data_IF_885464977489
#
_entry.id   IF_885464977489
#
_cell.length_a   1.000
_cell.length_b   1.000
_cell.length_c   1.000
_cell.angle_alpha   90.00
_cell.angle_beta   90.00
_cell.angle_gamma   90.00
#
_symmetry.space_group_name_H-M   'P 1'
#
loop_
_entity.id
_entity.type
_entity.pdbx_description
1 polymer ?
#
# COMPACT_ATOMS: atom_id res chain seq x y z
N UNK A 1 -2.80 23.46 -32.53
CA UNK A 1 -2.14 21.86 -32.84
C UNK A 1 -2.47 21.66 -31.98
N UNK A 2 -3.18 19.94 -31.37
CA UNK A 2 -3.54 19.13 -31.15
C UNK A 2 -1.93 17.93 -30.74
N UNK A 3 -1.19 18.18 -30.02
CA UNK A 3 0.25 17.41 -29.56
C UNK A 3 -0.34 16.26 -29.55
N UNK A 4 -0.19 14.44 -30.77
CA UNK A 4 -0.38 13.22 -30.27
C UNK A 4 0.39 12.88 -29.01
N UNK A 5 -0.30 12.66 -28.24
CA UNK A 5 0.58 12.17 -26.74
C UNK A 5 1.31 10.88 -26.96
N UNK A 6 2.35 11.05 -26.68
CA UNK A 6 2.80 9.44 -26.77
C UNK A 6 2.10 8.24 -25.91
N UNK A 7 2.61 6.73 -26.35
CA UNK A 7 1.26 5.90 -25.96
C UNK A 7 1.91 5.44 -24.58
N UNK A 8 2.99 5.92 -24.12
CA UNK A 8 3.70 5.64 -22.61
C UNK A 8 2.71 6.75 -21.88
N UNK A 9 3.14 7.99 -21.95
CA UNK A 9 2.42 8.97 -21.64
C UNK A 9 0.52 8.90 -21.10
N UNK A 10 0.45 8.48 -22.44
CA UNK A 10 -1.77 8.20 -22.32
C UNK A 10 -1.40 7.42 -21.47
N UNK A 11 -0.84 5.69 -21.25
CA UNK A 11 -1.07 4.86 -20.34
C UNK A 11 -0.65 5.31 -19.29
N UNK A 12 0.26 6.15 -18.66
CA UNK A 12 0.15 6.78 -17.28
C UNK A 12 -1.15 7.93 -16.80
N UNK A 13 -1.27 8.37 -17.79
CA UNK A 13 -2.91 9.20 -17.48
C UNK A 13 -3.86 8.19 -17.26
N UNK A 14 -3.70 7.23 -17.76
CA UNK A 14 -5.28 6.11 -17.72
C UNK A 14 -4.92 5.54 -16.44
N UNK A 15 -3.85 5.25 -16.40
CA UNK A 15 -3.49 4.61 -14.72
C UNK A 15 -3.74 5.64 -13.58
N UNK A 16 -3.46 7.24 -13.85
CA UNK A 16 -3.43 7.95 -12.26
C UNK A 16 -5.19 7.93 -12.58
N UNK A 17 -5.88 8.44 -13.76
CA UNK A 17 -7.23 8.28 -13.61
C UNK A 17 -8.03 6.81 -12.87
N UNK A 18 -7.73 5.96 -13.44
CA UNK A 18 -7.83 4.61 -12.89
C UNK A 18 -7.45 4.53 -11.13
N UNK A 19 -6.74 4.85 -10.59
CA UNK A 19 -6.19 5.28 -9.29
C UNK A 19 -7.32 6.11 -8.34
N UNK A 20 -7.57 7.34 -9.01
CA UNK A 20 -8.36 7.77 -8.21
C UNK A 20 -9.83 7.38 -8.21
N UNK A 21 -10.42 6.38 -9.60
CA UNK A 21 -11.47 6.15 -9.43
C UNK A 21 -11.75 4.84 -8.48
N UNK A 22 -10.51 3.92 -8.55
CA UNK A 22 -10.81 2.85 -7.70
C UNK A 22 -10.75 3.67 -6.31
N UNK A 23 -9.70 4.51 -5.72
CA UNK A 23 -9.70 4.64 -4.44
C UNK A 23 -10.75 5.28 -3.90
N UNK A 24 -11.41 5.79 -4.95
CA UNK A 24 -12.86 6.83 -4.55
C UNK A 24 -14.13 5.43 -4.61
N UNK A 25 -14.60 4.63 -5.20
CA UNK A 25 -15.48 3.62 -5.01
C UNK A 25 -15.45 2.35 -4.59
N UNK A 26 -13.70 1.92 -4.55
CA UNK A 26 -13.63 0.95 -4.57
C UNK A 26 -13.50 -0.11 -6.27
N UNK A 27 -12.85 -1.02 -6.02
CA UNK A 27 -12.76 -1.98 -6.90
C UNK A 27 -14.64 -2.34 -7.35
N UNK A 28 -15.17 -3.25 -6.99
CA UNK A 28 -16.33 -3.29 -7.06
C UNK A 28 -17.26 -2.41 -7.85
N UNK A 29 -17.43 -1.27 -7.29
CA UNK A 29 -18.17 -0.49 -7.81
C UNK A 29 -17.60 0.49 -8.74
N UNK A 30 -16.61 0.49 -9.15
CA UNK A 30 -16.04 1.34 -10.07
C UNK A 30 -16.26 0.45 -12.11
N UNK A 31 -16.71 1.18 -12.74
CA UNK A 31 -16.60 0.81 -13.59
C UNK A 31 -15.77 0.92 -14.67
N UNK A 32 -15.75 0.93 -15.76
CA UNK A 32 -14.74 1.49 -17.24
C UNK A 32 -15.50 2.81 -17.78
N UNK A 33 -16.38 2.77 -17.48
CA UNK A 33 -17.17 4.19 -18.15
C UNK A 33 -16.32 5.44 -17.33
N UNK A 34 -16.68 5.40 -15.41
CA UNK A 34 -16.09 6.19 -14.81
C UNK A 34 -14.95 6.73 -14.46
N UNK A 35 -14.01 5.20 -14.81
CA UNK A 35 -12.20 5.88 -15.45
C UNK A 35 -12.20 6.81 -16.57
N UNK A 36 -12.92 6.46 -17.68
CA UNK A 36 -12.63 6.61 -19.18
C UNK A 36 -13.26 7.98 -18.79
N UNK A 37 -14.42 8.63 -18.12
CA UNK A 37 -14.47 9.84 -17.75
C UNK A 37 -13.65 10.67 -16.83
N UNK A 38 -13.31 10.22 -15.77
CA UNK A 38 -12.22 10.50 -14.73
C UNK A 38 -10.60 10.82 -15.77
N UNK A 39 -10.59 9.78 -16.88
CA UNK A 39 -9.64 10.32 -17.67
C UNK A 39 -9.80 11.64 -18.62
N UNK A 40 -10.38 11.47 -19.05
CA UNK A 40 -11.27 12.60 -20.11
C UNK A 40 -11.21 11.50 -21.82
N UNK A 41 -11.16 10.59 -21.68
CA UNK A 41 -11.19 9.82 -23.01
C UNK A 41 -11.86 9.02 -22.92
N UNK A 42 -12.53 8.04 -24.48
CA UNK A 42 -13.37 7.41 -24.79
C UNK A 42 -13.16 5.83 -24.33
N UNK A 43 -14.34 4.85 -23.85
CA UNK A 43 -14.29 4.07 -23.44
C UNK A 43 -13.29 3.28 -24.41
N UNK A 44 -13.35 3.38 -25.85
CA UNK A 44 -12.55 2.60 -27.14
C UNK A 44 -10.73 2.88 -26.79
N UNK A 45 -10.65 4.12 -26.42
CA UNK A 45 -9.21 4.18 -26.15
C UNK A 45 -8.61 3.47 -25.43
N UNK A 46 -9.65 3.78 -23.79
CA UNK A 46 -9.30 2.95 -23.05
C UNK A 46 -8.97 1.59 -23.12
N UNK A 47 -9.67 0.50 -23.48
CA UNK A 47 -9.62 -0.99 -24.27
C UNK A 47 -8.38 -0.77 -25.28
N UNK A 48 -7.97 -0.10 -25.68
CA UNK A 48 -6.68 -0.13 -26.88
C UNK A 48 -5.26 -0.46 -25.64
N UNK A 49 -5.20 0.17 -24.55
CA UNK A 49 -4.49 -0.38 -23.34
C UNK A 49 -4.54 -0.79 -22.21
N UNK A 50 -6.04 -1.88 -22.08
CA UNK A 50 -6.34 -2.77 -21.07
C UNK A 50 -7.41 -3.32 -21.71
N UNK A 51 -7.27 -4.59 -21.20
CA UNK A 51 -8.15 -5.60 -21.85
C UNK A 51 -9.24 -5.70 -21.26
N UNK A 52 -9.16 -5.65 -19.68
CA UNK A 52 -10.48 -5.54 -18.61
C UNK A 52 -10.10 -4.46 -17.70
N UNK A 53 -10.94 -4.15 -16.82
CA UNK A 53 -11.16 -3.63 -15.33
C UNK A 53 -9.76 -4.31 -14.50
N UNK A 54 -10.03 -5.56 -15.05
CA UNK A 54 -9.25 -6.73 -14.33
C UNK A 54 -7.50 -6.10 -14.66
N UNK A 55 -7.30 -6.23 -15.31
CA UNK A 55 -6.10 -5.83 -15.83
C UNK A 55 -5.61 -4.62 -15.74
N UNK A 56 -6.58 -3.50 -15.54
CA UNK A 56 -6.33 -2.48 -15.70
C UNK A 56 -5.96 -1.97 -13.83
N UNK A 57 -6.65 -2.94 -13.27
CA UNK A 57 -6.35 -2.85 -11.48
C UNK A 57 -5.05 -3.34 -11.31
N UNK A 58 -4.60 -4.29 -11.86
CA UNK A 58 -3.79 -4.86 -11.13
C UNK A 58 -2.28 -4.25 -11.93
N UNK A 59 -2.78 -3.49 -12.86
CA UNK A 59 -1.53 -2.31 -13.33
C UNK A 59 -1.68 -1.46 -12.29
N UNK A 60 -3.19 -0.67 -11.79
CA UNK A 60 -3.01 0.11 -10.80
C UNK A 60 -2.44 -0.15 -9.41
N UNK A 61 -2.07 -1.34 -9.37
CA UNK A 61 -1.96 -1.99 -7.91
C UNK A 61 -0.26 -2.34 -7.68
N UNK A 62 0.25 -2.71 -8.68
CA UNK A 62 1.58 -3.07 -9.58
C UNK A 62 2.14 -1.90 -9.65
N UNK A 63 1.87 -0.57 -9.93
CA UNK A 63 2.82 0.65 -9.92
C UNK A 63 2.69 1.23 -8.56
N UNK A 64 1.69 1.10 -7.92
CA UNK A 64 1.98 1.71 -6.39
C UNK A 64 2.40 0.82 -5.63
N UNK A 65 2.96 -0.61 -5.59
CA UNK A 65 3.45 -1.27 -5.19
C UNK A 65 5.16 -1.35 -5.55
N UNK A 66 5.32 -0.67 -6.70
CA UNK A 66 6.72 -0.33 -7.33
C UNK A 66 7.58 0.81 -6.38
N UNK A 67 6.27 2.28 -6.58
CA UNK A 67 6.50 3.31 -6.13
C UNK A 67 6.71 3.19 -4.37
N UNK A 68 5.82 2.75 -3.62
CA UNK A 68 6.09 1.68 -2.54
C UNK A 68 7.53 1.60 -2.30
N UNK A 69 7.79 0.52 -2.89
CA UNK A 69 9.55 -0.30 -2.91
C UNK A 69 10.35 1.20 -3.28
N UNK A 70 10.37 1.80 -4.32
CA UNK A 70 11.15 2.75 -4.49
C UNK A 70 11.39 3.77 -3.58
N UNK A 71 10.34 4.21 -2.18
CA UNK A 71 10.33 5.23 -1.05
C UNK A 71 10.81 4.04 0.23
N UNK A 72 10.78 2.51 0.26
CA UNK A 72 10.94 1.73 0.74
C UNK A 72 13.04 1.42 0.89
N UNK A 73 13.59 1.50 -0.38
CA UNK A 73 14.72 1.03 -0.02
C UNK A 73 14.60 -0.52 -0.22
N UNK A 74 15.99 -0.66 -0.43
CA UNK A 74 16.44 -2.33 -0.31
C UNK A 74 16.58 -3.02 0.76
N UNK A 75 16.40 -2.37 2.01
CA UNK A 75 16.69 -2.61 3.53
C UNK A 75 15.47 -2.93 4.29
N UNK A 76 16.03 -3.76 5.29
CA UNK A 76 14.49 -4.67 6.02
C UNK A 76 14.08 -3.70 7.02
N UNK A 77 13.47 -3.80 8.45
CA UNK A 77 12.76 -3.20 8.80
C UNK A 77 13.99 -2.64 9.33
N UNK A 78 14.36 -1.54 9.70
CA UNK A 78 15.21 -0.68 10.53
C UNK A 78 14.19 0.35 10.67
N UNK A 79 14.73 1.33 11.48
CA UNK A 79 14.39 2.66 12.02
C UNK A 79 13.66 3.88 11.14
N UNK A 80 13.83 3.39 9.69
CA UNK A 80 13.65 4.28 8.62
C UNK A 80 12.41 3.62 8.05
N UNK A 81 12.10 2.64 8.57
CA UNK A 81 10.53 2.04 8.12
C UNK A 81 9.41 2.77 7.81
N UNK A 82 9.34 3.19 9.34
CA UNK A 82 8.12 4.13 9.46
C UNK A 82 8.03 5.39 9.03
N UNK A 83 9.50 6.19 8.88
CA UNK A 83 9.04 7.61 8.31
C UNK A 83 8.90 6.62 6.85
N UNK A 84 9.75 5.89 5.94
CA UNK A 84 9.54 5.59 4.55
C UNK A 84 8.06 5.66 4.02
N UNK A 85 7.10 4.41 5.04
CA UNK A 85 6.22 4.43 4.87
C UNK A 85 5.09 5.22 5.19
N UNK A 86 5.35 6.59 5.85
CA UNK A 86 4.60 7.42 5.95
C UNK A 86 4.96 8.65 4.66
N UNK A 87 6.41 8.98 4.26
CA UNK A 87 6.85 9.52 3.13
C UNK A 87 5.87 8.74 1.45
N UNK A 88 5.42 7.44 1.66
CA UNK A 88 5.08 6.97 0.59
C UNK A 88 3.28 6.95 0.55
N UNK A 89 2.80 6.69 1.82
CA UNK A 89 1.33 7.20 2.04
C UNK A 89 1.13 8.54 2.02
N UNK A 90 1.98 10.06 2.28
CA UNK A 90 1.74 11.21 1.86
C UNK A 90 2.02 11.64 0.32
N UNK A 91 2.88 10.79 -0.41
CA UNK A 91 2.81 11.14 -1.50
C UNK A 91 2.09 10.51 -2.70
N UNK A 92 2.11 9.10 -2.10
CA UNK A 92 0.50 8.53 -3.13
C UNK A 92 -1.01 8.17 -2.25
N UNK A 93 -1.35 9.20 -1.55
CA UNK A 93 -2.67 8.28 -1.09
C UNK A 93 -3.40 7.24 -1.18
N UNK A 94 -4.02 7.19 -2.27
CA UNK A 94 -4.43 6.96 -3.22
C UNK A 94 -4.47 5.20 -3.70
N UNK A 95 -3.12 5.63 -4.11
CA UNK A 95 -2.12 4.30 -4.61
C UNK A 95 -1.99 3.25 -3.34
N UNK A 96 -1.43 4.25 -1.97
CA UNK A 96 -1.27 3.33 -0.80
C UNK A 96 -2.80 3.05 -0.25
N UNK A 97 -3.67 3.44 0.10
CA UNK A 97 -5.24 2.75 0.28
C UNK A 97 -5.57 1.81 -0.60
N UNK A 98 -5.22 1.50 -1.93
CA UNK A 98 -5.62 0.56 -3.01
C UNK A 98 -5.02 -0.43 -2.41
N UNK A 99 -3.27 -0.50 -2.68
CA UNK A 99 -2.58 -1.57 -1.96
C UNK A 99 -3.13 -2.04 -0.72
N UNK A 100 -2.79 -1.14 0.47
CA UNK A 100 -3.01 -2.08 1.85
C UNK A 100 -4.86 -2.26 2.35
N UNK A 101 -5.80 -1.27 1.59
CA UNK A 101 -7.34 -1.41 2.17
C UNK A 101 -8.06 -2.45 1.55
N UNK A 102 -8.10 -1.58 -0.08
CA UNK A 102 -8.81 -2.11 -0.97
C UNK A 102 -8.66 -3.79 -1.72
N UNK A 103 -7.41 -4.09 -2.21
CA UNK A 103 -6.96 -5.02 -2.77
C UNK A 103 -7.30 -6.31 -1.71
N UNK A 104 -6.42 -5.95 -0.25
CA UNK A 104 -6.61 -6.60 0.71
C UNK A 104 -8.25 -7.38 1.27
N UNK A 105 -9.09 -6.75 0.50
CA UNK A 105 -10.76 -7.34 0.74
C UNK A 105 -11.07 -7.91 -0.37
N UNK A 106 -10.05 -7.59 -1.48
CA UNK A 106 -10.93 -8.57 -2.96
C UNK A 106 -10.36 -9.73 -3.25
N UNK A 107 -10.66 -11.11 -2.97
CA UNK A 107 -10.63 -12.21 -2.92
C UNK A 107 -9.23 -12.64 -4.42
N UNK A 108 -9.73 -11.78 -5.10
CA UNK A 108 -9.36 -11.91 -6.80
C UNK A 108 -7.31 -11.17 -6.85
N UNK A 109 -7.32 -10.65 -6.24
CA UNK A 109 -5.89 -9.45 -5.97
C UNK A 109 -4.99 -10.03 -4.56
N UNK A 110 -5.60 -10.88 -4.04
CA UNK A 110 -4.76 -11.34 -3.03
C UNK A 110 -3.72 -12.04 -3.28
N UNK A 111 -3.18 -12.64 -3.96
CA UNK A 111 -1.50 -12.76 -4.66
C UNK A 111 -0.78 -11.40 -3.86
N UNK A 112 -1.43 -10.55 -5.04
CA UNK A 112 -0.53 -9.21 -5.14
C UNK A 112 -0.14 -8.62 -3.29
N UNK A 113 -1.41 -9.16 -2.28
CA UNK A 113 -0.79 -8.52 -1.10
C UNK A 113 -0.13 -9.49 -0.58
N UNK A 114 -0.13 -10.97 -0.44
CA UNK A 114 0.36 -11.98 0.15
C UNK A 114 2.26 -11.89 0.19
N UNK A 115 2.30 -11.52 -1.20
CA UNK A 115 3.70 -11.05 -1.54
C UNK A 115 4.50 -10.04 -0.41
N UNK A 116 3.64 -9.11 -0.15
CA UNK A 116 3.97 -7.93 0.65
C UNK A 116 3.73 -8.61 2.08
N UNK A 117 3.25 -8.69 2.55
CA UNK A 117 2.66 -9.65 3.76
C UNK A 117 3.75 -10.74 4.09
N UNK A 118 4.09 -11.81 3.32
CA UNK A 118 5.33 -12.64 4.01
C UNK A 118 6.27 -12.13 3.94
N UNK A 119 6.84 -10.71 2.85
CA UNK A 119 8.19 -9.93 2.69
C UNK A 119 8.24 -9.34 4.55
N UNK A 120 7.09 -8.60 4.55
CA UNK A 120 6.97 -8.17 5.57
C UNK A 120 7.02 -8.90 6.77
N UNK A 121 6.42 -10.20 7.11
CA UNK A 121 6.36 -10.87 8.42
C UNK A 121 7.67 -11.31 8.21
N UNK A 122 8.65 -11.52 7.56
CA UNK A 122 10.19 -12.16 7.04
C UNK A 122 10.59 -11.32 7.68
N UNK A 123 10.22 -9.67 7.30
CA UNK A 123 11.29 -9.06 7.71
C UNK A 123 11.12 -8.38 9.41
N UNK A 124 10.26 -8.60 9.65
CA UNK A 124 9.35 -8.41 11.00
C UNK A 124 10.49 -9.61 12.28
N UNK A 125 10.01 -10.70 11.81
CA UNK A 125 10.49 -11.98 12.17
C UNK A 125 12.31 -11.32 12.91
N UNK A 126 13.24 -11.42 11.51
CA UNK A 126 14.45 -11.16 11.69
C UNK A 126 14.94 -10.17 12.54
N UNK A 127 14.50 -8.72 12.81
CA UNK A 127 13.66 -7.77 13.86
C UNK A 127 13.71 -8.40 15.64
N UNK A 128 12.87 -9.44 15.42
CA UNK A 128 12.68 -9.94 17.14
C UNK A 128 14.09 -10.59 17.37
N UNK A 129 15.19 -10.46 17.19
CA UNK A 129 15.81 -11.77 17.41
C UNK A 129 16.10 -11.78 18.93
N UNK A 130 15.52 -10.70 20.00
CA UNK A 130 16.05 -11.02 21.18
C UNK A 130 14.89 -11.64 21.66
N UNK A 131 13.71 -11.93 21.05
CA UNK A 131 13.25 -12.65 21.53
C UNK A 131 12.87 -14.32 21.29
N UNK A 132 12.76 -15.12 22.42
CA UNK A 132 12.82 -16.60 22.43
C UNK A 132 12.23 -16.53 20.94
N UNK A 133 12.60 -17.94 19.96
CA UNK A 133 11.83 -18.61 19.16
C UNK A 133 11.10 -19.78 19.58
N UNK A 134 9.54 -19.03 19.48
CA UNK A 134 8.73 -19.60 20.33
C UNK A 134 7.15 -18.98 19.25
N UNK A 135 6.25 -19.33 19.91
CA UNK A 135 4.93 -19.23 19.35
C UNK A 135 5.00 -17.60 19.51
N UNK A 136 5.35 -16.94 20.72
CA UNK A 136 4.80 -15.64 21.02
C UNK A 136 5.79 -14.31 19.75
N UNK A 137 6.89 -14.98 19.45
CA UNK A 137 7.66 -13.94 18.52
C UNK A 137 6.92 -14.32 16.90
N UNK A 138 6.56 -15.36 16.73
CA UNK A 138 6.13 -16.20 15.41
C UNK A 138 4.66 -15.41 15.25
N UNK A 139 3.40 -15.03 16.10
CA UNK A 139 2.73 -14.14 17.17
C UNK A 139 3.12 -12.73 16.26
N UNK A 140 4.15 -12.35 17.26
CA UNK A 140 4.47 -11.08 17.34
C UNK A 140 4.76 -10.85 15.45
N UNK A 141 5.64 -11.46 14.92
CA UNK A 141 6.06 -11.06 13.33
C UNK A 141 4.58 -11.31 12.58
N UNK A 142 3.82 -11.71 12.55
CA UNK A 142 2.28 -11.56 11.95
C UNK A 142 1.76 -10.23 13.02
N UNK A 143 2.08 -9.92 13.57
CA UNK A 143 1.40 -8.36 14.07
C UNK A 143 1.38 -7.53 13.77
N UNK A 144 2.96 -7.10 14.36
CA UNK A 144 4.19 -5.95 14.03
C UNK A 144 3.47 -5.53 12.34
N UNK A 145 3.66 -5.80 11.31
CA UNK A 145 3.21 -5.41 9.86
C UNK A 145 2.36 -4.67 9.71
N UNK A 146 1.01 -5.46 10.29
CA UNK A 146 -0.39 -5.13 10.78
C UNK A 146 -0.35 -3.89 11.26
N UNK A 147 -0.25 -3.82 12.78
CA UNK A 147 -0.29 -2.74 13.35
C UNK A 147 0.26 -1.47 12.58
N UNK A 148 1.46 -2.23 12.09
CA UNK A 148 2.48 -0.33 11.41
C UNK A 148 1.57 -0.07 10.36
N UNK A 149 0.95 -0.28 9.52
CA UNK A 149 0.04 -0.41 8.54
C UNK A 149 -0.78 0.42 8.93
N UNK A 150 -1.86 -0.50 9.86
CA UNK A 150 -2.98 0.46 9.66
C UNK A 150 -2.74 1.36 10.87
N UNK A 151 -1.89 2.07 11.70
CA UNK A 151 -1.34 3.72 12.13
C UNK A 151 -1.24 4.06 10.78
N UNK A 152 -0.17 4.02 10.22
CA UNK A 152 0.19 4.71 8.96
C UNK A 152 -1.55 4.82 7.92
N UNK A 153 -2.29 4.00 7.66
CA UNK A 153 -3.63 4.29 7.19
C UNK A 153 -4.59 5.39 8.12
N UNK A 154 -4.83 4.61 9.12
CA UNK A 154 -5.49 5.80 10.07
C UNK A 154 -5.10 7.37 10.55
N UNK A 155 -3.32 7.44 10.49
CA UNK A 155 -2.94 8.46 10.06
C UNK A 155 -3.27 9.52 8.87
N UNK A 156 -3.30 8.92 7.75
CA UNK A 156 -3.39 9.03 6.46
C UNK A 156 -5.16 9.66 6.31
N UNK A 157 -5.85 8.74 6.67
CA UNK A 157 -7.18 9.23 6.46
C UNK A 157 -8.00 10.40 7.76
N UNK A 158 -7.05 10.50 8.17
CA UNK A 158 -7.13 11.75 9.86
C UNK A 158 -6.41 12.59 8.92
N UNK A 159 -5.99 12.95 7.67
CA UNK A 159 -5.38 14.41 7.09
C UNK A 159 -3.97 14.50 7.49
N UNK A 160 -3.46 13.52 8.11
CA UNK A 160 -2.01 13.34 8.00
C UNK A 160 -1.58 14.47 8.95
N UNK A 161 -1.96 13.77 10.33
CA UNK A 161 -2.21 15.30 11.47
C UNK A 161 -0.46 14.94 12.03
N UNK A 162 -0.10 16.32 11.96
CA UNK A 162 1.80 16.51 12.64
C UNK A 162 2.22 15.27 12.12
N UNK A 163 2.56 16.04 10.76
CA UNK A 163 3.88 14.76 10.07
C UNK A 163 4.87 14.53 10.26
N UNK A 164 5.47 15.10 10.98
CA UNK A 164 6.81 15.89 11.55
C UNK A 164 6.88 14.71 13.44
N UNK A 165 5.73 14.46 13.66
CA UNK A 165 6.10 13.62 15.07
C UNK A 165 5.04 12.16 15.05
N UNK A 166 5.00 12.50 13.37
CA UNK A 166 3.92 10.62 13.21
C UNK A 166 4.72 9.72 13.44
N UNK A 167 6.16 9.93 12.78
CA UNK A 167 6.76 8.19 13.01
C UNK A 167 7.61 8.01 14.27
N UNK A 168 7.73 8.95 15.09
CA UNK A 168 7.92 8.40 16.85
C UNK A 168 6.71 8.19 17.65
N UNK A 169 5.58 8.74 16.96
CA UNK A 169 4.82 8.08 17.79
C UNK A 169 4.05 6.81 17.41
N UNK A 170 4.23 6.32 16.09
CA UNK A 170 4.18 4.82 15.36
C UNK A 170 5.05 4.05 15.95
N UNK A 171 6.16 4.53 16.18
CA UNK A 171 7.21 3.67 16.67
C UNK A 171 7.12 3.18 18.28
N UNK A 172 6.42 4.34 19.06
CA UNK A 172 6.48 4.09 20.53
C UNK A 172 5.13 2.74 20.21
N UNK A 173 3.55 2.84 19.61
CA UNK A 173 2.76 2.05 19.34
C UNK A 173 3.11 0.70 18.89
N UNK A 174 4.36 0.39 18.12
CA UNK A 174 5.08 -0.59 17.80
C UNK A 174 5.88 -1.32 18.89
N UNK A 175 6.79 -0.66 19.78
CA UNK A 175 7.41 -0.96 20.77
C UNK A 175 6.36 -1.44 21.62
N UNK A 176 5.56 -0.74 22.49
CA UNK A 176 4.40 -0.90 23.23
C UNK A 176 3.94 -2.87 22.90
N UNK A 177 3.61 -2.69 21.64
CA UNK A 177 3.13 -4.10 21.05
C UNK A 177 4.03 -5.22 21.21
N UNK A 178 5.67 -4.70 21.15
CA UNK A 178 6.98 -5.47 20.99
C UNK A 178 6.63 -5.69 22.37
N UNK A 179 7.19 -5.22 23.77
CA UNK A 179 6.92 -5.24 25.03
C UNK A 179 5.65 -6.18 25.67
N UNK A 180 4.77 -5.76 25.05
CA UNK A 180 3.68 -6.85 25.47
C UNK A 180 3.96 -8.06 24.96
N UNK A 181 4.46 -8.32 24.09
CA UNK A 181 4.74 -10.01 23.76
C UNK A 181 5.91 -10.64 24.52
N UNK A 182 6.71 -9.75 24.93
CA UNK A 182 7.83 -10.36 25.66
C UNK A 182 7.50 -10.52 26.60
N UNK A 183 6.43 -9.86 27.71
CA UNK A 183 6.08 -10.28 28.99
C UNK A 183 5.45 -11.66 29.42
N UNK A 184 4.93 -12.42 28.22
CA UNK A 184 4.61 -13.32 28.39
C UNK A 184 4.92 -14.55 28.93
N UNK A 185 6.45 -14.69 29.10
CA UNK A 185 6.91 -15.71 29.47
C UNK A 185 6.72 -15.69 31.30
N UNK A 186 5.77 -15.80 32.11
CA UNK A 186 5.55 -15.92 33.76
C UNK A 186 4.57 -16.73 33.89
#
# INVERSE_FOLDING_TARGET
MVQRMPRVERREQILDAATRAFARSGYTATGLDDVAAEAGITRVLLYRHFDSKNDMYRAVLERARLRLQEQLGSDGYHAETIPALLRAAAADPDGFRLLFRHAAREPEFRDVIDTFRSHSRDVAYSYLMEIPHDAMRDWAARLLPTVTLEAVLTWLDAGQPDPDRAPDRIRKIVQAVIQATAESSS
#
